data_IF_859782665347
#
_entry.id   IF_859782665347
#
_cell.length_a   1.000
_cell.length_b   1.000
_cell.length_c   1.000
_cell.angle_alpha   90.00
_cell.angle_beta   90.00
_cell.angle_gamma   90.00
#
_symmetry.space_group_name_H-M   'P 1'
#
loop_
_entity.id
_entity.type
_entity.pdbx_description
1 polymer ?
#
# COMPACT_ATOMS: atom_id res chain seq x y z
N UNK A 1 -0.57 51.52 17.36
CA UNK A 1 -1.19 50.96 18.38
C UNK A 1 -1.13 49.37 18.10
N UNK A 2 0.58 49.31 17.75
CA UNK A 2 0.69 47.53 17.89
C UNK A 2 2.11 47.05 17.87
N UNK A 3 2.87 48.57 18.68
CA UNK A 3 4.27 48.18 19.62
C UNK A 3 4.21 47.50 20.64
N UNK A 4 3.12 47.65 21.09
CA UNK A 4 3.45 46.88 22.73
C UNK A 4 3.00 45.78 23.25
N UNK A 5 2.72 45.17 22.41
CA UNK A 5 2.63 43.52 22.62
C UNK A 5 3.64 42.30 22.61
N UNK A 6 4.45 43.00 22.08
CA UNK A 6 5.14 41.93 21.68
C UNK A 6 6.86 42.15 22.89
N UNK A 7 7.10 43.29 23.56
CA UNK A 7 7.58 43.14 24.82
C UNK A 7 7.45 42.30 26.25
N UNK A 8 5.62 42.21 26.53
CA UNK A 8 5.35 41.11 26.89
C UNK A 8 5.07 39.58 27.59
N UNK A 9 5.11 39.04 26.01
CA UNK A 9 5.83 37.86 26.22
C UNK A 9 6.90 37.36 26.43
N UNK A 10 7.87 38.06 25.84
CA UNK A 10 9.36 37.84 26.21
C UNK A 10 9.51 37.55 27.55
N UNK A 11 8.70 38.28 28.27
CA UNK A 11 9.33 38.33 29.94
C UNK A 11 8.81 37.19 30.55
N UNK A 12 8.02 36.92 30.36
CA UNK A 12 6.84 35.42 30.93
C UNK A 12 7.55 34.19 30.34
N UNK A 13 8.05 34.07 29.37
CA UNK A 13 8.96 32.57 28.95
C UNK A 13 10.16 32.64 29.42
N UNK A 14 11.06 33.49 29.73
CA UNK A 14 12.04 33.43 30.38
C UNK A 14 12.29 33.18 31.63
N UNK A 15 11.12 33.81 32.49
CA UNK A 15 11.08 33.60 34.02
C UNK A 15 10.21 31.92 34.35
N UNK A 16 10.05 31.37 32.90
CA UNK A 16 9.26 30.37 33.17
C UNK A 16 10.30 29.54 32.84
N UNK A 17 11.06 29.50 31.81
CA UNK A 17 12.26 28.39 31.75
C UNK A 17 13.33 29.05 32.61
N UNK A 18 13.80 29.62 33.52
CA UNK A 18 14.65 29.75 34.61
C UNK A 18 14.01 29.09 35.95
N UNK A 19 12.76 29.01 36.25
CA UNK A 19 12.31 28.36 37.03
C UNK A 19 12.22 26.58 36.56
N UNK A 20 12.17 26.63 35.41
CA UNK A 20 12.66 24.91 35.10
C UNK A 20 13.79 24.57 35.15
N UNK A 21 14.99 25.28 34.90
CA UNK A 21 16.35 25.18 34.73
C UNK A 21 16.53 25.27 36.11
N UNK A 22 15.82 26.03 37.07
CA UNK A 22 16.87 25.83 38.47
C UNK A 22 15.87 25.05 39.32
N UNK A 23 15.13 24.07 38.89
CA UNK A 23 14.01 22.61 39.22
C UNK A 23 15.13 21.84 38.96
N UNK A 24 15.53 21.71 37.13
CA UNK A 24 15.98 20.57 36.59
C UNK A 24 17.97 20.43 37.32
N UNK A 25 18.33 21.87 37.88
CA UNK A 25 19.88 21.65 37.88
C UNK A 25 19.42 21.44 39.81
N UNK A 26 18.41 21.56 40.28
CA UNK A 26 18.28 21.18 42.00
C UNK A 26 18.31 19.55 41.70
N UNK A 27 17.87 19.08 40.60
CA UNK A 27 17.15 17.75 40.62
C UNK A 27 18.38 16.72 40.18
N UNK A 28 19.12 17.24 39.40
CA UNK A 28 20.41 17.06 38.60
C UNK A 28 21.37 16.81 39.41
N UNK A 29 21.67 17.64 40.29
CA UNK A 29 23.01 17.45 41.42
C UNK A 29 22.52 16.88 42.67
N UNK A 30 21.13 16.02 42.90
CA UNK A 30 21.60 15.35 43.75
C UNK A 30 21.48 13.48 43.09
N UNK A 31 21.95 13.48 42.03
CA UNK A 31 22.01 12.27 41.26
C UNK A 31 23.31 12.32 40.68
N UNK A 32 24.09 13.74 40.53
CA UNK A 32 25.47 13.47 40.10
C UNK A 32 25.82 14.81 41.35
N UNK A 33 26.49 14.03 42.64
CA UNK A 33 26.94 14.75 43.90
C UNK A 33 28.55 14.83 43.16
N UNK A 34 29.54 15.65 44.23
CA UNK A 34 30.91 15.95 43.49
C UNK A 34 31.61 14.79 44.49
N UNK A 35 32.41 13.90 43.57
CA UNK A 35 32.99 12.88 44.09
C UNK A 35 34.70 13.40 43.88
N UNK A 36 35.49 12.64 45.01
CA UNK A 36 36.75 12.91 44.55
C UNK A 36 37.52 11.81 44.88
N UNK A 37 38.39 11.71 43.53
CA UNK A 37 39.00 10.07 43.18
C UNK A 37 40.60 10.65 43.65
N UNK A 38 40.75 9.76 44.68
CA UNK A 38 42.25 9.68 45.19
C UNK A 38 43.15 9.01 44.41
N UNK A 39 44.08 9.40 43.97
CA UNK A 39 45.21 8.21 43.23
C UNK A 39 46.04 8.45 43.88
N UNK A 40 46.72 7.42 44.82
CA UNK A 40 48.75 7.42 45.09
C UNK A 40 49.52 7.02 44.32
N UNK A 41 50.54 7.77 43.43
CA UNK A 41 51.58 7.22 42.71
C UNK A 41 52.70 8.14 43.55
N UNK A 42 54.07 7.48 43.63
CA UNK A 42 55.03 7.36 44.52
C UNK A 42 55.12 8.40 45.86
N UNK A 43 53.95 8.27 46.92
CA UNK A 43 54.08 8.53 47.86
C UNK A 43 53.13 9.49 48.30
N UNK A 44 53.04 10.86 46.71
CA UNK A 44 51.72 11.86 47.06
C UNK A 44 50.56 11.17 46.48
N UNK A 45 49.95 11.84 47.78
CA UNK A 45 48.02 11.69 47.34
C UNK A 45 47.78 12.75 45.95
N UNK A 46 47.51 12.46 45.03
CA UNK A 46 46.75 13.33 44.21
C UNK A 46 45.22 12.94 44.19
N UNK A 47 44.87 13.88 43.67
CA UNK A 47 42.55 14.18 43.79
C UNK A 47 42.91 14.54 43.10
N UNK A 48 41.61 14.01 41.75
CA UNK A 48 40.93 14.22 41.41
C UNK A 48 39.72 14.84 41.15
N UNK A 49 39.06 16.10 41.58
CA UNK A 49 37.48 16.12 41.58
C UNK A 49 36.75 16.20 40.42
N UNK A 50 35.84 15.29 40.69
CA UNK A 50 34.84 15.32 39.60
C UNK A 50 33.95 16.19 39.95
N UNK A 51 33.56 17.49 39.15
CA UNK A 51 32.54 18.26 39.54
C UNK A 51 31.33 17.65 38.58
N UNK A 52 30.27 18.21 39.36
CA UNK A 52 29.00 17.91 39.16
C UNK A 52 28.51 17.76 37.08
N UNK A 53 29.08 18.75 36.86
CA UNK A 53 29.29 19.50 35.87
C UNK A 53 29.87 17.98 34.76
N UNK A 54 31.26 17.99 35.08
CA UNK A 54 31.75 17.31 34.29
C UNK A 54 31.36 15.91 34.16
N UNK A 55 30.82 15.42 35.62
CA UNK A 55 29.72 13.80 35.56
C UNK A 55 28.40 14.33 34.36
N UNK A 56 28.10 14.91 34.60
CA UNK A 56 26.35 15.28 33.31
C UNK A 56 27.16 15.13 31.98
N UNK A 57 28.14 15.93 31.68
CA UNK A 57 28.88 15.97 30.09
C UNK A 57 29.30 14.27 29.98
N UNK A 58 29.99 13.86 30.78
CA UNK A 58 30.41 12.30 30.47
C UNK A 58 29.56 11.53 30.52
N UNK A 59 28.18 11.54 31.35
CA UNK A 59 26.66 10.79 31.29
C UNK A 59 26.45 11.12 29.84
N UNK A 60 26.09 12.71 29.89
CA UNK A 60 25.51 12.93 28.33
C UNK A 60 26.24 12.41 27.33
N UNK A 61 27.35 12.65 27.03
CA UNK A 61 28.04 11.87 26.35
C UNK A 61 27.96 10.09 25.83
N UNK A 62 28.43 9.65 27.12
CA UNK A 62 27.80 8.19 26.87
C UNK A 62 26.83 7.85 26.43
N UNK A 63 25.63 8.22 26.88
CA UNK A 63 24.33 8.13 26.30
C UNK A 63 23.90 8.42 24.93
N UNK A 64 24.76 9.59 24.23
CA UNK A 64 24.92 9.84 22.56
C UNK A 64 26.04 8.95 22.37
N UNK A 65 27.04 8.43 22.83
CA UNK A 65 27.55 7.48 22.08
C UNK A 65 26.95 6.19 21.76
N UNK A 66 25.71 5.63 23.01
CA UNK A 66 25.15 4.58 22.78
C UNK A 66 24.36 4.50 21.90
N UNK A 67 23.64 5.89 21.53
CA UNK A 67 22.66 6.13 21.11
C UNK A 67 22.94 5.71 19.51
N UNK A 68 24.35 6.51 19.55
CA UNK A 68 25.61 6.61 18.18
C UNK A 68 25.79 5.20 17.68
N UNK A 69 25.89 4.01 18.60
CA UNK A 69 26.93 2.92 18.33
C UNK A 69 24.94 1.81 17.76
N UNK A 70 24.28 2.16 18.76
CA UNK A 70 22.75 1.62 18.69
C UNK A 70 22.23 2.07 16.54
N UNK A 71 22.47 3.07 16.71
CA UNK A 71 21.97 3.95 15.28
C UNK A 71 23.03 3.32 13.78
N UNK A 72 24.47 3.08 14.19
CA UNK A 72 25.21 2.79 13.19
C UNK A 72 24.84 1.29 13.34
N UNK A 73 24.76 0.53 14.41
CA UNK A 73 24.34 -1.37 14.09
C UNK A 73 23.49 -1.47 13.64
N UNK A 74 21.94 -0.88 13.81
CA UNK A 74 20.96 -0.93 13.11
C UNK A 74 20.83 -0.62 11.84
N UNK A 75 21.92 0.35 11.36
CA UNK A 75 21.74 0.83 10.32
C UNK A 75 22.43 -0.40 9.19
N UNK A 76 23.68 -0.94 9.68
CA UNK A 76 24.63 -1.75 9.19
C UNK A 76 23.70 -2.88 8.72
N UNK A 77 22.54 -3.58 10.00
CA UNK A 77 21.82 -4.39 9.95
C UNK A 77 20.72 -4.33 8.88
N UNK A 78 19.99 -2.96 8.81
CA UNK A 78 19.22 -2.97 7.76
C UNK A 78 19.61 -2.62 6.77
N UNK A 79 20.95 -2.13 6.01
CA UNK A 79 21.36 -2.40 4.72
C UNK A 79 21.54 -3.57 4.47
N UNK A 80 21.86 -4.40 5.11
CA UNK A 80 22.60 -5.85 4.50
C UNK A 80 21.18 -6.46 4.46
N UNK A 81 20.28 -6.41 4.79
CA UNK A 81 18.83 -7.41 4.84
C UNK A 81 17.70 -6.82 3.81
N UNK A 82 18.30 -5.66 2.83
CA UNK A 82 17.55 -4.54 1.96
C UNK A 82 18.74 -5.03 1.10
N UNK A 83 19.58 -5.02 0.72
CA UNK A 83 20.96 -5.16 -0.23
C UNK A 83 21.05 -6.80 -0.68
N UNK A 84 20.82 -7.99 0.14
CA UNK A 84 21.00 -8.89 -0.43
C UNK A 84 19.77 -9.46 -1.36
N UNK A 85 18.60 -9.48 -0.93
CA UNK A 85 17.58 -9.61 -1.20
C UNK A 85 16.80 -8.86 -2.83
N UNK A 86 17.40 -7.77 -2.89
CA UNK A 86 17.38 -7.23 -4.36
C UNK A 86 18.30 -7.44 -5.05
N UNK A 87 19.32 -7.54 -4.56
CA UNK A 87 20.60 -7.94 -5.65
C UNK A 87 20.29 -9.15 -6.32
N UNK A 88 19.82 -10.22 -5.49
CA UNK A 88 19.90 -11.62 -5.84
C UNK A 88 18.70 -11.74 -6.42
N UNK A 89 17.38 -10.44 -6.33
CA UNK A 89 16.11 -10.65 -7.75
C UNK A 89 16.86 -10.01 -8.81
N UNK A 90 17.81 -9.30 -9.04
CA UNK A 90 18.60 -8.13 -9.90
C UNK A 90 18.85 -9.58 -11.05
N UNK A 91 20.33 -10.29 -10.37
CA UNK A 91 20.86 -10.70 -10.68
C UNK A 91 20.26 -12.16 -11.49
N UNK A 92 19.00 -12.68 -10.92
CA UNK A 92 18.37 -13.71 -11.49
C UNK A 92 17.53 -13.05 -13.10
N UNK A 93 17.39 -11.78 -12.79
CA UNK A 93 16.63 -11.48 -13.83
C UNK A 93 17.63 -11.07 -14.56
N UNK A 94 18.70 -10.98 -14.63
CA UNK A 94 19.79 -10.13 -15.30
C UNK A 94 20.18 -11.64 -16.23
N UNK A 95 20.24 -12.58 -14.92
CA UNK A 95 21.18 -13.73 -16.13
C UNK A 95 20.11 -14.22 -16.75
N UNK A 96 18.61 -14.13 -15.78
CA UNK A 96 17.40 -14.75 -17.08
C UNK A 96 17.48 -14.12 -18.67
N UNK A 97 17.83 -12.82 -18.67
CA UNK A 97 17.34 -12.26 -20.09
C UNK A 97 18.81 -12.31 -20.40
N UNK A 98 19.79 -12.16 -19.90
CA UNK A 98 21.36 -12.87 -20.67
C UNK A 98 21.35 -14.26 -21.37
N UNK A 99 20.48 -15.21 -20.57
CA UNK A 99 20.58 -16.45 -21.02
C UNK A 99 19.47 -16.29 -22.06
N UNK A 100 18.63 -15.41 -22.03
CA UNK A 100 17.14 -15.72 -23.49
C UNK A 100 18.22 -14.82 -24.29
N UNK A 101 19.19 -13.95 -24.36
CA UNK A 101 20.07 -13.13 -25.27
C UNK A 101 20.85 -14.27 -25.38
N UNK A 102 21.61 -14.61 -25.00
CA UNK A 102 22.72 -15.65 -25.77
C UNK A 102 21.68 -16.78 -26.53
N UNK A 103 20.69 -17.28 -26.21
CA UNK A 103 19.93 -18.35 -26.53
C UNK A 103 19.33 -18.07 -27.81
N UNK A 104 18.56 -16.73 -27.85
CA UNK A 104 18.89 -15.64 -28.96
C UNK A 104 19.64 -15.32 -30.37
N UNK A 105 20.76 -15.31 -29.87
CA UNK A 105 21.96 -14.73 -30.77
C UNK A 105 22.95 -16.71 -30.97
N UNK A 106 22.29 -17.66 -30.28
CA UNK A 106 22.75 -19.07 -31.02
C UNK A 106 21.79 -19.55 -31.60
N UNK A 107 20.47 -18.46 -31.99
CA UNK A 107 19.45 -19.15 -32.85
C UNK A 107 19.70 -18.36 -34.07
N UNK A 108 20.22 -17.17 -34.22
CA UNK A 108 20.74 -15.92 -35.11
C UNK A 108 21.74 -16.76 -35.97
N UNK A 109 23.26 -17.34 -35.05
CA UNK A 109 23.47 -17.69 -35.73
C UNK A 109 23.78 -18.67 -36.79
N UNK A 110 22.49 -19.75 -36.22
CA UNK A 110 22.44 -21.28 -36.73
C UNK A 110 21.14 -21.01 -37.85
N UNK A 111 20.41 -19.76 -38.04
CA UNK A 111 20.01 -19.30 -39.06
C UNK A 111 20.26 -18.80 -40.23
N UNK A 112 21.83 -18.62 -40.27
CA UNK A 112 22.43 -18.45 -41.08
C UNK A 112 23.16 -19.31 -42.10
N UNK A 113 23.52 -20.50 -41.08
CA UNK A 113 24.16 -21.44 -41.79
C UNK A 113 22.86 -22.48 -42.45
N UNK A 114 21.86 -21.99 -42.23
CA UNK A 114 20.73 -22.42 -42.47
C UNK A 114 19.81 -22.45 -43.62
N UNK A 115 20.47 -21.36 -44.47
CA UNK A 115 19.16 -21.19 -45.63
C UNK A 115 19.77 -21.95 -46.83
N UNK A 116 19.69 -23.05 -47.15
CA UNK A 116 19.08 -24.30 -47.85
C UNK A 116 18.38 -25.19 -47.19
N UNK A 117 17.71 -24.81 -45.76
CA UNK A 117 16.40 -25.96 -45.42
C UNK A 117 15.45 -25.04 -44.95
N UNK A 118 14.61 -24.60 -45.88
CA UNK A 118 13.05 -23.68 -45.72
C UNK A 118 12.26 -24.27 -44.78
N UNK A 119 12.30 -25.71 -44.36
CA UNK A 119 11.34 -26.09 -44.04
C UNK A 119 12.02 -26.62 -42.29
N UNK A 120 12.82 -26.46 -41.77
CA UNK A 120 13.25 -26.53 -41.11
C UNK A 120 13.45 -24.85 -39.91
N UNK A 121 13.80 -23.84 -40.71
CA UNK A 121 13.48 -22.63 -39.97
C UNK A 121 12.09 -22.38 -39.54
N UNK A 122 11.31 -22.73 -40.72
CA UNK A 122 9.40 -22.65 -40.37
C UNK A 122 9.20 -23.14 -38.64
N UNK A 123 10.14 -24.89 -38.93
CA UNK A 123 9.78 -25.61 -37.56
C UNK A 123 10.20 -24.57 -36.54
N UNK A 124 11.11 -24.21 -36.20
CA UNK A 124 11.89 -23.64 -34.95
C UNK A 124 11.46 -22.39 -35.06
N UNK A 125 11.04 -21.14 -36.11
CA UNK A 125 9.87 -20.27 -35.95
C UNK A 125 8.57 -19.98 -34.86
N UNK A 126 7.30 -21.24 -35.68
CA UNK A 126 7.24 -21.78 -34.68
C UNK A 126 6.93 -22.35 -33.50
N UNK A 127 7.71 -23.40 -32.91
CA UNK A 127 8.17 -23.76 -31.78
C UNK A 127 8.37 -22.20 -30.67
N UNK A 128 8.97 -21.13 -31.20
CA UNK A 128 9.62 -19.99 -30.51
C UNK A 128 8.16 -18.88 -30.52
N UNK A 129 7.17 -19.18 -31.26
CA UNK A 129 6.11 -18.97 -31.25
C UNK A 129 4.68 -19.06 -30.55
N UNK A 130 5.12 -20.28 -29.86
CA UNK A 130 4.47 -21.49 -28.91
C UNK A 130 5.29 -21.09 -27.46
N UNK A 131 6.58 -20.83 -27.26
CA UNK A 131 7.31 -20.91 -25.98
C UNK A 131 6.65 -19.05 -25.27
N UNK A 132 6.41 -18.29 -26.50
CA UNK A 132 6.02 -16.90 -26.37
C UNK A 132 4.71 -16.75 -26.20
N UNK A 133 4.05 -17.95 -26.87
CA UNK A 133 2.32 -17.51 -25.86
C UNK A 133 2.43 -18.09 -24.85
N UNK A 134 3.35 -19.10 -24.28
CA UNK A 134 3.37 -20.25 -23.20
C UNK A 134 3.63 -19.10 -22.26
N UNK A 135 4.66 -18.41 -22.39
CA UNK A 135 4.96 -17.19 -21.43
C UNK A 135 4.08 -15.89 -21.35
N UNK A 136 3.46 -15.70 -22.61
CA UNK A 136 2.61 -14.70 -22.13
C UNK A 136 1.59 -14.94 -21.55
N UNK A 137 0.92 -16.04 -21.58
CA UNK A 137 0.23 -17.41 -20.47
C UNK A 137 0.34 -17.44 -19.47
N UNK A 138 1.76 -17.60 -18.90
CA UNK A 138 1.83 -17.16 -17.56
C UNK A 138 2.17 -16.30 -16.63
N UNK A 139 2.43 -15.18 -17.77
CA UNK A 139 2.81 -13.26 -17.22
C UNK A 139 1.14 -13.14 -17.13
N UNK A 140 0.20 -13.35 -17.83
CA UNK A 140 -1.26 -13.04 -17.68
C UNK A 140 -1.86 -13.68 -15.90
N UNK A 141 -1.45 -15.25 -15.68
CA UNK A 141 -1.89 -15.71 -14.88
C UNK A 141 -0.94 -15.38 -13.93
N UNK A 142 -0.08 -15.12 -13.68
CA UNK A 142 0.79 -14.58 -12.75
C UNK A 142 0.41 -13.41 -11.98
N UNK A 143 -0.63 -12.69 -12.94
CA UNK A 143 -1.14 -11.11 -12.51
C UNK A 143 -2.63 -11.59 -12.11
N UNK A 144 -2.96 -12.97 -12.46
CA UNK A 144 -4.03 -13.14 -11.94
C UNK A 144 -4.28 -14.23 -10.54
N UNK A 145 -3.25 -14.79 -10.10
CA UNK A 145 -2.99 -14.88 -8.39
C UNK A 145 -3.29 -14.19 -7.98
N UNK A 146 -4.20 -13.83 -6.47
CA UNK A 146 -3.95 -13.57 -5.19
C UNK A 146 -3.30 -13.86 -5.00
N UNK A 147 -2.06 -12.57 -4.84
CA UNK A 147 -1.02 -12.63 -3.75
C UNK A 147 -1.11 -12.41 -2.05
N UNK A 148 -2.64 -12.57 -1.94
CA UNK A 148 -2.63 -13.28 -0.26
C UNK A 148 -3.83 -13.80 -0.48
N UNK A 149 -4.06 -15.38 0.13
CA UNK A 149 -4.82 -16.19 0.47
C UNK A 149 -5.36 -15.35 1.66
N UNK A 150 -6.43 -14.81 1.79
CA UNK A 150 -7.15 -13.93 2.43
C UNK A 150 -8.19 -14.56 2.70
N UNK A 151 -8.61 -15.75 3.17
CA UNK A 151 -9.86 -16.37 3.70
C UNK A 151 -10.97 -15.24 4.56
N UNK A 152 -11.29 -14.76 3.49
CA UNK A 152 -12.69 -14.29 3.56
C UNK A 152 -13.17 -13.96 2.52
N UNK A 153 -14.41 -14.34 2.11
CA UNK A 153 -16.01 -14.19 2.06
C UNK A 153 -15.74 -13.46 0.28
N UNK A 154 -15.63 -13.63 -0.58
CA UNK A 154 -15.80 -13.40 -1.99
C UNK A 154 -14.93 -12.49 -2.28
N UNK A 155 -13.77 -12.59 -2.58
CA UNK A 155 -12.66 -11.50 -3.04
C UNK A 155 -12.83 -11.46 -4.59
N UNK A 156 -12.79 -9.83 -5.10
CA UNK A 156 -12.20 -9.79 -6.08
C UNK A 156 -10.88 -10.37 -7.16
N UNK A 157 -11.45 -11.53 -7.29
CA UNK A 157 -10.30 -12.66 -8.00
C UNK A 157 -10.60 -11.93 -9.83
N UNK A 158 -9.39 -11.21 -9.76
CA UNK A 158 -8.67 -11.23 -11.08
C UNK A 158 -9.51 -11.77 -12.44
N UNK A 159 -9.65 -13.35 -12.13
CA UNK A 159 -10.04 -14.03 -12.90
C UNK A 159 -11.68 -13.94 -13.30
N UNK A 160 -12.27 -13.99 -12.27
CA UNK A 160 -13.68 -13.58 -12.57
C UNK A 160 -14.43 -12.25 -13.91
N UNK A 161 -12.93 -11.39 -13.25
CA UNK A 161 -13.23 -10.03 -14.00
C UNK A 161 -12.97 -10.13 -15.67
N UNK A 162 -11.85 -11.09 -15.67
CA UNK A 162 -11.52 -11.48 -17.43
C UNK A 162 -12.88 -12.42 -17.71
N UNK A 163 -13.65 -13.12 -17.20
CA UNK A 163 -14.65 -14.13 -17.53
C UNK A 163 -16.62 -13.06 -17.54
N UNK A 164 -16.42 -12.03 -16.57
CA UNK A 164 -17.31 -11.36 -16.62
C UNK A 164 -16.94 -10.61 -17.89
N UNK A 165 -16.24 -9.76 -18.16
CA UNK A 165 -16.11 -9.26 -20.10
C UNK A 165 -16.54 -9.99 -21.01
N UNK A 166 -16.38 -11.41 -20.75
CA UNK A 166 -17.32 -12.36 -21.84
C UNK A 166 -18.62 -12.94 -21.96
N UNK A 167 -19.01 -12.49 -20.54
CA UNK A 167 -20.62 -12.90 -19.59
C UNK A 167 -21.41 -11.91 -20.36
N UNK A 168 -21.37 -10.70 -21.05
CA UNK A 168 -22.50 -9.65 -21.29
C UNK A 168 -23.17 -9.74 -22.70
N UNK A 169 -23.22 -11.04 -23.01
CA UNK A 169 -23.88 -11.51 -24.00
C UNK A 169 -25.27 -12.17 -23.76
N UNK A 170 -26.24 -11.97 -23.57
CA UNK A 170 -27.85 -12.70 -23.39
C UNK A 170 -27.88 -13.77 -24.02
N UNK A 171 -27.15 -14.69 -24.66
CA UNK A 171 -27.60 -15.92 -25.29
C UNK A 171 -26.36 -16.59 -24.49
N UNK A 172 -27.04 -18.08 -23.93
CA UNK A 172 -26.30 -19.16 -23.10
C UNK A 172 -25.74 -19.66 -24.37
N UNK A 173 -24.44 -18.90 -25.07
CA UNK A 173 -23.13 -19.70 -25.71
C UNK A 173 -22.37 -20.59 -24.95
N UNK A 174 -22.46 -21.86 -25.65
CA UNK A 174 -22.01 -23.27 -25.15
C UNK A 174 -20.99 -22.73 -24.55
N UNK A 175 -19.94 -22.48 -23.21
CA UNK A 175 -18.38 -23.10 -23.30
C UNK A 175 -17.66 -23.87 -24.23
N UNK A 176 -17.51 -23.19 -25.42
CA UNK A 176 -16.84 -24.01 -26.46
C UNK A 176 -15.25 -23.82 -25.17
N UNK A 177 -14.39 -24.82 -25.14
CA UNK A 177 -13.13 -24.79 -24.75
C UNK A 177 -12.11 -24.09 -25.72
N UNK A 178 -11.28 -23.28 -25.25
CA UNK A 178 -10.05 -22.35 -26.07
C UNK A 178 -9.02 -23.59 -26.22
N UNK A 179 -9.15 -25.08 -26.88
CA UNK A 179 -8.92 -25.67 -27.90
C UNK A 179 -8.76 -25.36 -29.08
N UNK A 180 -7.15 -24.86 -29.65
CA UNK A 180 -7.15 -24.47 -30.68
C UNK A 180 -7.61 -25.20 -31.68
N UNK A 181 -8.09 -24.80 -32.64
CA UNK A 181 -8.96 -26.32 -33.48
C UNK A 181 -8.02 -26.67 -34.18
N UNK A 182 -7.78 -28.34 -34.20
CA UNK A 182 -7.07 -29.36 -34.38
C UNK A 182 -7.15 -29.08 -35.92
N UNK A 183 -5.90 -27.91 -36.44
CA UNK A 183 -6.41 -28.30 -37.93
C UNK A 183 -4.96 -29.09 -38.24
N UNK A 184 -5.82 -30.38 -39.31
CA UNK A 184 -4.94 -31.62 -39.55
C UNK A 184 -4.73 -31.03 -40.27
N UNK A 185 -3.49 -30.84 -41.24
CA UNK A 185 -3.12 -30.95 -42.72
C UNK A 185 -2.92 -29.40 -43.13
N UNK A 186 -2.61 -28.38 -43.02
CA UNK A 186 -1.89 -27.66 -43.67
C UNK A 186 -0.58 -27.60 -44.25
N UNK A 187 -0.13 -28.12 -44.72
CA UNK A 187 1.47 -28.48 -45.59
C UNK A 187 2.05 -27.07 -45.74
N UNK A 188 1.17 -25.90 -45.26
CA UNK A 188 2.05 -24.47 -45.66
C UNK A 188 2.55 -24.05 -44.43
N UNK A 189 3.63 -24.22 -43.83
CA UNK A 189 4.31 -23.35 -42.73
C UNK A 189 4.38 -21.93 -42.41
N UNK A 190 3.53 -21.23 -43.74
CA UNK A 190 3.16 -19.55 -43.81
C UNK A 190 2.13 -19.87 -43.31
N UNK A 191 1.09 -20.39 -43.12
CA UNK A 191 0.03 -20.31 -42.55
C UNK A 191 0.06 -20.63 -41.30
N UNK A 192 0.62 -21.24 -41.03
CA UNK A 192 0.94 -21.59 -39.32
C UNK A 192 1.62 -20.65 -38.66
N UNK A 193 2.58 -19.72 -39.62
CA UNK A 193 3.00 -18.84 -38.71
C UNK A 193 1.80 -17.66 -38.83
N UNK A 194 0.98 -17.08 -39.91
CA UNK A 194 -0.11 -16.06 -39.54
C UNK A 194 -0.83 -16.24 -38.76
N UNK A 195 -1.29 -17.79 -38.36
CA UNK A 195 -2.58 -18.27 -37.76
C UNK A 195 -1.76 -17.64 -36.12
N UNK A 196 -0.36 -18.29 -35.90
CA UNK A 196 0.34 -18.02 -34.55
C UNK A 196 0.49 -16.17 -33.96
N UNK A 197 0.64 -15.63 -35.13
CA UNK A 197 0.86 -14.01 -35.21
C UNK A 197 -0.63 -13.79 -34.70
N UNK A 198 -1.72 -13.90 -35.69
CA UNK A 198 -2.68 -13.88 -35.34
C UNK A 198 -3.74 -13.75 -34.02
N UNK A 199 -2.94 -14.90 -33.50
CA UNK A 199 -3.62 -15.81 -31.85
C UNK A 199 -2.52 -14.74 -30.56
N UNK A 200 -1.57 -14.43 -31.33
CA UNK A 200 -0.71 -13.76 -30.20
C UNK A 200 -1.55 -12.26 -30.30
N UNK A 201 -1.38 -11.22 -31.41
CA UNK A 201 -2.00 -10.39 -31.43
C UNK A 201 -3.31 -10.13 -30.66
N UNK A 202 -4.38 -11.18 -30.96
CA UNK A 202 -5.53 -11.16 -30.11
C UNK A 202 -5.40 -10.94 -28.80
N UNK A 203 -4.30 -12.21 -27.85
CA UNK A 203 -4.31 -12.36 -26.97
C UNK A 203 -3.73 -10.91 -26.34
N UNK A 204 -2.77 -10.23 -27.24
CA UNK A 204 -2.22 -8.85 -26.27
C UNK A 204 -3.04 -7.86 -26.53
N UNK A 205 -3.65 -7.95 -27.28
CA UNK A 205 -4.89 -6.58 -27.52
C UNK A 205 -6.17 -6.73 -25.99
N UNK A 206 -6.78 -8.63 -26.04
CA UNK A 206 -7.43 -8.75 -25.08
C UNK A 206 -7.09 -8.28 -23.78
N UNK A 207 -5.37 -8.91 -23.15
CA UNK A 207 -4.53 -8.32 -22.09
C UNK A 207 -4.52 -7.02 -21.97
N UNK A 208 -3.98 -6.01 -23.37
CA UNK A 208 -4.05 -4.41 -23.20
C UNK A 208 -5.63 -4.07 -22.58
N UNK A 209 -6.57 -4.45 -23.43
CA UNK A 209 -8.21 -3.57 -22.76
C UNK A 209 -8.51 -4.05 -21.66
N UNK A 210 -8.42 -5.52 -21.52
CA UNK A 210 -8.69 -5.92 -19.95
C UNK A 210 -8.11 -5.16 -18.90
N UNK A 211 -6.64 -4.72 -18.90
CA UNK A 211 -5.59 -4.42 -18.02
C UNK A 211 -6.20 -2.75 -17.72
N UNK A 212 -6.61 -2.33 -19.39
CA UNK A 212 -6.77 -0.92 -19.10
C UNK A 212 -8.08 -0.13 -18.47
N UNK A 213 -8.88 -1.46 -18.52
CA UNK A 213 -10.05 -1.52 -17.53
C UNK A 213 -10.22 -1.53 -17.24
N UNK A 214 -9.44 -2.26 -15.98
CA UNK A 214 -9.25 -2.84 -14.68
C UNK A 214 -8.36 -1.62 -14.13
N UNK A 215 -7.35 -0.53 -14.92
CA UNK A 215 -6.95 0.58 -14.01
C UNK A 215 -7.97 1.64 -14.11
N UNK A 216 -8.94 1.83 -14.83
CA UNK A 216 -9.93 3.17 -15.28
C UNK A 216 -11.03 2.24 -14.00
N UNK A 217 -11.22 1.17 -13.80
CA UNK A 217 -11.99 0.91 -12.68
C UNK A 217 -11.67 1.00 -11.60
N UNK A 218 -10.74 0.93 -11.33
CA UNK A 218 -9.91 0.83 -9.94
C UNK A 218 -9.38 2.40 -9.34
N UNK A 219 -9.03 3.62 -10.99
CA UNK A 219 -9.20 4.79 -10.72
C UNK A 219 -10.05 5.42 -10.54
N UNK A 220 -11.46 4.95 -10.87
CA UNK A 220 -12.68 5.82 -10.80
C UNK A 220 -13.48 5.38 -9.84
N UNK A 221 -13.08 4.08 -8.51
CA UNK A 221 -13.39 3.75 -7.17
C UNK A 221 -12.54 5.06 -6.45
N UNK A 222 -11.60 5.13 -6.61
CA UNK A 222 -10.67 6.23 -5.96
C UNK A 222 -11.02 7.80 -6.12
N UNK A 223 -11.60 7.76 -7.51
CA UNK A 223 -12.27 9.12 -7.57
C UNK A 223 -13.67 9.28 -6.96
N UNK A 224 -14.46 8.26 -6.90
CA UNK A 224 -15.30 8.36 -5.93
C UNK A 224 -15.37 8.94 -4.73
N UNK A 225 -14.31 7.96 -3.80
CA UNK A 225 -14.00 8.56 -3.01
C UNK A 225 -13.44 10.07 -2.69
N UNK A 226 -13.23 10.83 -3.61
CA UNK A 226 -12.57 12.29 -3.57
C UNK A 226 -10.91 12.36 -3.55
N UNK A 227 -10.27 11.13 -3.32
CA UNK A 227 -8.77 10.75 -3.36
C UNK A 227 -8.05 11.39 -4.68
N UNK A 228 -7.19 11.42 -4.91
CA UNK A 228 -6.45 11.66 -6.33
C UNK A 228 -5.40 10.32 -6.36
N UNK A 229 -5.87 9.26 -7.36
CA UNK A 229 -4.74 7.86 -7.65
C UNK A 229 -3.63 8.18 -7.59
N UNK A 230 -3.46 9.52 -8.76
CA UNK A 230 -1.95 10.04 -9.48
C UNK A 230 -1.09 10.40 -7.71
N UNK A 231 -1.48 11.24 -6.50
CA UNK A 231 -0.90 11.66 -5.43
C UNK A 231 -0.85 10.07 -4.71
N UNK A 232 -1.70 9.15 -4.63
CA UNK A 232 -1.60 7.85 -3.88
C UNK A 232 -0.42 7.03 -4.78
N UNK A 233 -0.38 6.65 -6.18
CA UNK A 233 0.70 5.93 -6.79
C UNK A 233 1.61 7.07 -6.53
N UNK A 234 2.12 8.29 -6.81
CA UNK A 234 3.34 9.04 -6.15
C UNK A 234 3.89 8.96 -4.57
N UNK A 235 3.19 8.87 -3.75
CA UNK A 235 3.66 8.60 -2.68
C UNK A 235 3.94 7.52 -2.25
N UNK A 236 3.71 6.35 -2.75
CA UNK A 236 4.26 4.52 -2.88
C UNK A 236 5.70 4.76 -4.07
N UNK A 237 5.90 5.33 -5.08
CA UNK A 237 7.02 5.75 -5.36
C UNK A 237 8.46 5.98 -4.79
N UNK A 238 8.23 6.86 -3.46
CA UNK A 238 8.72 7.46 -3.24
C UNK A 238 9.57 6.38 -1.79
N UNK A 239 8.62 5.22 -1.68
CA UNK A 239 8.92 4.27 -0.67
C UNK A 239 9.74 3.40 -1.06
N UNK A 240 9.83 2.98 -2.21
CA UNK A 240 10.47 1.81 -3.27
C UNK A 240 11.24 2.68 -3.44
N UNK A 241 12.79 2.54 -2.66
CA UNK A 241 13.92 2.80 -3.00
C UNK A 241 14.32 1.35 -4.09
N UNK A 242 14.06 1.78 -5.49
CA UNK A 242 14.38 0.62 -6.65
C UNK A 242 15.07 1.66 -7.45
N UNK A 243 16.50 1.39 -8.58
CA UNK A 243 16.54 2.01 -9.41
C UNK A 243 16.08 2.12 -10.36
N UNK A 244 15.37 4.00 -10.30
CA UNK A 244 14.49 4.43 -11.91
C UNK A 244 14.98 4.07 -13.32
N UNK A 245 14.29 3.21 -13.71
CA UNK A 245 15.04 2.70 -15.11
C UNK A 245 14.41 3.96 -15.90
N UNK A 246 14.80 4.66 -16.37
CA UNK A 246 14.16 5.58 -17.25
C UNK A 246 13.79 5.06 -18.84
N UNK A 247 13.01 5.86 -19.02
CA UNK A 247 12.55 4.97 -20.26
C UNK A 247 13.23 4.65 -21.61
N UNK A 248 14.69 5.90 -21.26
CA UNK A 248 15.50 5.46 -22.65
C UNK A 248 16.44 4.36 -22.37
N UNK A 249 16.37 3.75 -21.06
CA UNK A 249 16.81 2.48 -21.13
C UNK A 249 15.84 1.21 -21.53
N UNK A 250 14.72 1.44 -21.73
CA UNK A 250 14.12 0.51 -22.27
C UNK A 250 13.67 0.40 -23.50
N UNK A 251 13.91 1.33 -23.91
CA UNK A 251 14.07 1.68 -25.62
C UNK A 251 15.09 1.11 -25.93
N UNK A 252 16.61 1.60 -25.68
CA UNK A 252 17.69 1.01 -25.55
C UNK A 252 17.71 -0.90 -25.72
N UNK A 253 16.92 -1.38 -24.19
CA UNK A 253 16.86 -2.73 -24.44
C UNK A 253 16.06 -3.78 -25.32
N UNK A 254 14.92 -2.31 -26.16
CA UNK A 254 14.43 -3.34 -27.13
C UNK A 254 14.93 -3.16 -28.28
N UNK A 255 15.97 -1.96 -28.29
CA UNK A 255 17.10 -2.24 -29.85
C UNK A 255 17.52 -3.49 -29.54
N UNK A 256 18.58 -3.62 -28.44
CA UNK A 256 19.37 -4.96 -29.04
C UNK A 256 18.50 -6.02 -28.60
N UNK A 257 17.76 -6.54 -28.37
CA UNK A 257 17.11 -7.87 -28.98
C UNK A 257 16.07 -8.08 -30.32
N UNK A 258 16.61 -6.85 -31.43
CA UNK A 258 16.11 -7.22 -32.56
C UNK A 258 14.66 -8.68 -32.92
N UNK A 259 14.05 -8.27 -31.66
CA UNK A 259 12.67 -8.88 -31.81
C UNK A 259 11.76 -7.97 -32.10
N UNK A 260 11.01 -8.22 -33.49
CA UNK A 260 9.64 -7.51 -33.79
C UNK A 260 9.37 -5.92 -32.76
N UNK A 261 10.05 -4.85 -33.34
CA UNK A 261 9.93 -3.84 -32.05
C UNK A 261 8.68 -3.59 -31.50
N UNK A 262 7.43 -3.96 -32.73
CA UNK A 262 6.45 -3.47 -31.89
C UNK A 262 5.77 -3.91 -30.77
N UNK A 263 5.73 -5.77 -30.61
CA UNK A 263 5.86 -6.51 -29.42
C UNK A 263 6.29 -6.09 -28.41
N UNK A 264 7.74 -5.75 -28.81
CA UNK A 264 8.43 -5.79 -27.05
C UNK A 264 8.25 -4.41 -26.75
N UNK A 265 7.78 -3.20 -27.25
CA UNK A 265 7.06 -2.28 -27.24
C UNK A 265 5.69 -2.33 -26.31
N UNK A 266 4.88 -3.07 -26.90
CA UNK A 266 3.66 -3.47 -26.31
C UNK A 266 3.54 -4.29 -25.37
N UNK A 267 4.81 -4.94 -24.96
CA UNK A 267 5.27 -6.18 -24.13
C UNK A 267 5.32 -5.17 -22.38
N UNK A 268 6.13 -4.29 -22.67
CA UNK A 268 6.70 -3.20 -21.86
C UNK A 268 5.17 -2.60 -21.08
N UNK A 269 4.74 -1.85 -22.44
CA UNK A 269 3.96 -1.00 -22.26
C UNK A 269 2.76 -1.80 -21.21
N UNK A 270 2.32 -2.84 -21.33
CA UNK A 270 1.34 -3.91 -20.71
C UNK A 270 2.01 -4.31 -19.63
N UNK A 271 3.36 -4.50 -19.03
CA UNK A 271 3.43 -5.01 -17.66
C UNK A 271 3.91 -3.59 -16.96
N UNK A 272 4.27 -2.44 -17.66
CA UNK A 272 3.63 -1.21 -16.72
C UNK A 272 2.22 -1.11 -16.16
N UNK A 273 1.58 -1.16 -17.24
CA UNK A 273 -0.32 -1.02 -17.07
C UNK A 273 -0.36 -1.83 -15.75
N UNK A 274 0.28 -3.29 -15.87
CA UNK A 274 -0.44 -4.48 -15.26
C UNK A 274 0.54 -3.69 -13.44
N UNK A 275 1.42 -3.61 -13.75
CA UNK A 275 1.91 -2.89 -12.54
C UNK A 275 1.20 -1.95 -11.73
N UNK A 276 1.19 -0.93 -12.67
CA UNK A 276 -0.06 0.19 -12.26
C UNK A 276 -1.66 0.03 -11.10
N UNK A 277 -1.80 -1.52 -12.16
CA UNK A 277 -2.96 -1.74 -12.00
C UNK A 277 -3.23 -2.93 -10.26
N UNK A 278 -1.78 -3.25 -10.32
CA UNK A 278 -1.50 -3.82 -8.49
C UNK A 278 -1.03 -3.02 -7.43
N UNK A 279 -0.91 -2.06 -7.96
CA UNK A 279 -0.45 -1.14 -7.27
C UNK A 279 -2.06 -0.11 -6.68
N UNK A 280 -2.90 -0.20 -7.64
CA UNK A 280 -4.02 0.78 -7.17
C UNK A 280 -5.06 -0.51 -6.62
N UNK A 281 -4.76 -1.42 -7.09
CA UNK A 281 -5.51 -2.56 -6.47
C UNK A 281 -4.91 -2.82 -4.64
N UNK A 282 -3.74 -2.67 -4.54
CA UNK A 282 -3.45 -2.81 -2.95
C UNK A 282 -4.15 -0.85 -2.21
N UNK A 283 -4.04 -0.28 -3.36
CA UNK A 283 -4.45 1.05 -2.35
C UNK A 283 -6.09 0.34 -2.24
N UNK A 284 -6.76 0.06 -2.99
CA UNK A 284 -8.47 0.23 -3.30
C UNK A 284 -8.36 -0.90 -2.12
N UNK A 285 -7.61 -2.43 -1.41
CA UNK A 285 -7.88 -2.97 -0.64
C UNK A 285 -8.24 -2.45 0.77
N UNK A 286 -7.13 -1.60 1.14
CA UNK A 286 -6.34 -0.63 1.90
C UNK A 286 -8.14 0.62 2.23
N UNK A 287 -8.28 0.82 1.35
CA UNK A 287 -9.67 1.83 1.56
C UNK A 287 -10.62 1.43 2.24
N UNK A 288 -11.36 1.73 3.11
CA UNK A 288 -12.17 1.46 3.78
C UNK A 288 -13.89 2.09 2.98
N UNK A 289 -13.71 1.12 2.10
CA UNK A 289 -15.21 1.12 1.31
C UNK A 289 -16.25 0.15 1.77
N UNK A 290 -16.51 -0.42 2.85
CA UNK A 290 -17.29 -1.19 3.41
C UNK A 290 -18.15 -0.64 4.17
N UNK A 291 -19.87 -1.20 4.52
CA UNK A 291 -20.28 -0.55 5.62
C UNK A 291 -19.92 -0.50 6.84
N UNK A 292 -19.90 0.19 7.54
CA UNK A 292 -19.58 -0.10 9.57
C UNK A 292 -20.50 -0.29 10.00
N UNK A 293 -22.09 -0.82 9.75
CA UNK A 293 -23.08 -1.16 10.18
C UNK A 293 -23.44 -2.21 9.83
N UNK A 294 -23.59 -3.69 10.38
CA UNK A 294 -23.61 -5.10 9.79
C UNK A 294 -24.96 -5.26 9.80
N UNK A 295 -26.28 -4.32 9.53
CA UNK A 295 -27.29 -4.71 9.85
C UNK A 295 -28.02 -3.31 9.19
N UNK A 296 -29.63 -3.52 9.03
CA UNK A 296 -30.65 -2.47 7.87
C UNK A 296 -30.39 -1.64 9.17
N UNK A 297 -30.08 -0.30 8.45
CA UNK A 297 -29.86 1.19 9.13
C UNK A 297 -30.04 2.02 8.53
N UNK A 298 -30.21 3.28 9.18
CA UNK A 298 -30.65 5.06 8.38
C UNK A 298 -29.28 5.93 9.08
N UNK A 299 -28.81 6.83 7.77
CA UNK A 299 -28.48 7.57 8.05
C UNK A 299 -29.11 8.46 9.24
N UNK A 300 -28.38 8.89 9.97
CA UNK A 300 -29.01 9.93 11.60
C UNK A 300 -28.64 11.71 10.69
N UNK A 301 -27.22 11.63 10.53
CA UNK A 301 -26.38 12.79 10.55
C UNK A 301 -25.38 12.77 9.37
N UNK A 302 -25.10 13.94 8.50
CA UNK A 302 -23.93 13.75 7.86
C UNK A 302 -23.04 14.50 8.22
N UNK A 303 -21.24 14.46 7.67
CA UNK A 303 -20.44 15.07 7.81
C UNK A 303 -20.66 16.25 7.08
N UNK A 304 -19.74 17.16 7.95
CA UNK A 304 -19.41 18.85 7.32
C UNK A 304 -20.36 19.62 8.72
N UNK A 305 -20.54 20.90 8.09
CA UNK A 305 -21.16 21.81 9.10
C UNK A 305 -22.56 21.81 9.59
N UNK A 306 -22.85 21.79 10.81
CA UNK A 306 -24.24 21.05 11.46
C UNK A 306 -24.30 22.32 12.51
N UNK A 307 -25.41 22.18 13.07
CA UNK A 307 -25.65 23.02 14.39
C UNK A 307 -25.68 21.59 15.04
N UNK A 308 -24.96 21.85 15.89
CA UNK A 308 -24.75 20.88 17.17
C UNK A 308 -26.18 20.51 17.75
N UNK A 309 -26.40 19.23 18.14
CA UNK A 309 -27.63 18.79 18.90
C UNK A 309 -27.32 19.00 20.40
N UNK A 310 -26.92 19.27 20.88
CA UNK A 310 -26.31 19.86 22.68
C UNK A 310 -26.00 21.22 22.70
N UNK A 311 -25.28 22.00 22.27
CA UNK A 311 -24.46 22.89 22.71
C UNK A 311 -25.93 23.81 22.08
N UNK A 312 -26.47 23.73 20.79
CA UNK A 312 -27.50 24.57 19.54
C UNK A 312 -26.59 25.58 18.52
N UNK A 313 -25.21 25.68 19.13
CA UNK A 313 -24.24 25.85 18.07
C UNK A 313 -23.80 25.75 16.70
N UNK A 314 -23.23 25.99 15.73
CA UNK A 314 -22.90 25.84 14.42
C UNK A 314 -21.21 24.88 14.77
N UNK A 315 -21.53 23.94 14.17
CA UNK A 315 -20.13 22.62 14.50
C UNK A 315 -19.79 21.98 13.31
N UNK A 316 -18.50 21.35 13.28
CA UNK A 316 -18.36 20.91 12.16
C UNK A 316 -18.14 19.43 12.84
N UNK A 317 -19.32 18.69 12.15
CA UNK A 317 -19.38 17.26 12.47
C UNK A 317 -18.26 16.05 11.39
N UNK A 318 -16.73 15.93 12.46
CA UNK A 318 -16.12 15.36 11.85
C UNK A 318 -16.11 13.56 11.05
N UNK A 319 -17.24 13.25 11.40
CA UNK A 319 -18.01 11.61 10.21
C UNK A 319 -19.16 11.86 10.31
N UNK A 320 -19.97 10.61 9.83
CA UNK A 320 -21.52 10.49 9.80
C UNK A 320 -21.58 9.31 10.93
N UNK A 321 -22.71 9.97 11.05
CA UNK A 321 -24.21 9.20 12.19
C UNK A 321 -24.86 7.86 11.74
N UNK A 322 -24.58 6.85 11.94
CA UNK A 322 -25.77 5.42 11.80
C UNK A 322 -26.56 5.56 12.98
N UNK A 323 -27.85 5.52 12.46
CA UNK A 323 -29.12 4.52 13.68
C UNK A 323 -29.72 3.29 13.47
N UNK A 324 -29.48 2.35 14.39
CA UNK A 324 -29.73 1.00 14.19
C UNK A 324 -30.54 0.53 15.77
N UNK A 325 -31.03 -0.51 15.92
CA UNK A 325 -30.99 -0.71 16.92
C UNK A 325 -29.79 -0.45 17.83
N UNK A 326 -30.31 -0.72 19.50
CA UNK A 326 -29.20 -0.61 20.54
C UNK A 326 -28.44 -2.45 20.82
N UNK A 327 -27.52 -2.10 20.69
CA UNK A 327 -26.31 -3.51 20.19
C UNK A 327 -26.63 -4.00 18.85
N UNK A 328 -26.55 -3.00 17.64
CA UNK A 328 -26.65 -3.44 16.11
C UNK A 328 -24.92 -3.67 16.17
N UNK A 329 -24.79 -4.84 15.63
CA UNK A 329 -23.12 -5.06 15.67
C UNK A 329 -22.34 -3.88 14.21
N UNK A 330 -21.56 -3.81 14.63
CA UNK A 330 -20.50 -2.75 13.71
C UNK A 330 -19.64 -3.84 13.51
N UNK A 331 -19.06 -3.51 12.15
CA UNK A 331 -18.02 -3.74 11.91
C UNK A 331 -17.16 -3.44 10.96
N UNK A 332 -15.79 -3.78 10.72
CA UNK A 332 -14.59 -3.49 10.09
C UNK A 332 -14.80 -2.80 8.65
N UNK A 333 -14.87 -1.61 8.38
CA UNK A 333 -14.53 -1.28 6.83
C UNK A 333 -13.36 -1.62 5.88
N UNK A 334 -12.69 -2.15 6.48
CA UNK A 334 -11.36 -2.93 5.67
C UNK A 334 -10.37 -3.61 6.63
N UNK A 335 -9.76 -4.65 6.44
CA UNK A 335 -9.01 -5.08 7.12
C UNK A 335 -7.58 -4.10 7.61
N UNK A 336 -7.27 -4.29 9.14
CA UNK A 336 -6.43 -3.78 9.24
C UNK A 336 -5.73 -3.89 11.13
N UNK A 337 -5.15 -3.09 11.46
CA UNK A 337 -4.51 -2.99 12.91
C UNK A 337 -5.89 -2.46 13.67
N UNK A 338 -6.30 -2.87 14.79
CA UNK A 338 -6.70 -1.92 15.91
C UNK A 338 -5.21 -1.02 16.73
N UNK A 339 -5.41 0.23 16.26
CA UNK A 339 -4.00 1.12 17.06
C UNK A 339 -5.03 1.29 18.42
N UNK A 340 -6.06 1.59 18.45
CA UNK A 340 -6.99 1.81 19.77
C UNK A 340 -8.33 1.22 20.03
N UNK A 341 -8.25 0.85 20.78
CA UNK A 341 -9.65 0.11 21.77
C UNK A 341 -9.77 0.59 23.30
N UNK A 342 -10.67 1.47 23.42
CA UNK A 342 -11.02 2.20 24.88
C UNK A 342 -12.44 2.82 25.08
N UNK A 343 -12.12 3.51 26.45
CA UNK A 343 -12.43 5.06 26.20
C UNK A 343 -12.14 6.39 26.27
N UNK A 344 -12.48 6.97 25.38
CA UNK A 344 -11.72 8.30 24.61
C UNK A 344 -12.83 9.07 25.08
N UNK A 345 -12.46 10.56 25.58
CA UNK A 345 -13.37 11.84 25.72
C UNK A 345 -14.10 12.05 24.79
N UNK A 346 -15.21 12.44 24.92
CA UNK A 346 -16.45 12.84 23.96
C UNK A 346 -16.67 11.78 23.09
N UNK A 347 -15.68 10.91 22.86
CA UNK A 347 -16.44 9.59 21.76
C UNK A 347 -17.25 8.30 22.41
N UNK A 348 -16.52 8.36 24.40
CA UNK A 348 -17.17 7.29 24.69
C UNK A 348 -16.48 6.01 24.15
N UNK A 349 -17.16 5.06 24.44
CA UNK A 349 -16.32 3.59 23.79
C UNK A 349 -15.90 3.88 22.03
N UNK A 350 -14.78 3.58 22.01
CA UNK A 350 -14.30 4.15 21.04
C UNK A 350 -13.42 2.65 20.48
N UNK A 351 -13.27 2.78 18.89
CA UNK A 351 -12.43 2.22 18.16
C UNK A 351 -11.86 2.58 17.31
N UNK A 352 -10.40 2.71 17.03
CA UNK A 352 -9.40 3.31 15.86
C UNK A 352 -8.73 2.36 15.25
N UNK A 353 -8.80 1.65 13.74
CA UNK A 353 -8.65 0.92 12.89
C UNK A 353 -7.49 1.65 12.00
N UNK A 354 -5.91 1.07 11.97
CA UNK A 354 -5.02 1.68 10.98
C UNK A 354 -5.22 0.59 9.96
N UNK A 355 -5.41 0.80 8.49
CA UNK A 355 -5.74 -0.02 7.34
C UNK A 355 -4.69 -0.18 6.70
N UNK A 356 -3.43 0.51 7.36
CA UNK A 356 -2.29 0.62 6.09
C UNK A 356 -2.36 1.73 4.78
N UNK A 357 -1.10 2.87 4.35
CA UNK A 357 -1.10 3.40 3.54
C UNK A 357 -2.15 5.02 4.01
N UNK A 358 -1.95 5.26 5.05
CA UNK A 358 -2.06 5.95 5.93
C UNK A 358 -3.92 6.27 6.00
N UNK A 359 -4.53 4.98 5.71
CA UNK A 359 -6.05 5.27 5.88
C UNK A 359 -6.17 4.55 7.53
N UNK A 360 -7.05 5.31 8.36
CA UNK A 360 -7.63 4.86 9.80
C UNK A 360 -9.05 5.07 9.35
N UNK A 361 -9.53 4.33 10.12
CA UNK A 361 -11.33 4.66 10.80
C UNK A 361 -11.42 4.77 12.06
N UNK A 362 -12.72 5.51 12.15
CA UNK A 362 -12.75 5.61 13.64
C UNK A 362 -14.33 5.10 13.99
N UNK A 363 -14.79 4.50 15.07
CA UNK A 363 -16.12 3.86 15.54
C UNK A 363 -16.48 4.61 16.96
N UNK A 364 -17.35 5.21 17.15
CA UNK A 364 -17.66 5.54 18.44
C UNK A 364 -18.78 5.43 18.84
N UNK A 365 -19.03 6.14 20.20
CA UNK A 365 -20.47 5.93 21.25
C UNK A 365 -21.05 4.19 21.08
N UNK A 366 -19.90 3.57 21.22
CA UNK A 366 -20.29 1.79 21.24
C UNK A 366 -20.74 1.78 22.83
N UNK A 367 -21.75 0.93 22.51
CA UNK A 367 -22.38 -0.01 24.04
C UNK A 367 -21.42 -0.80 24.51
N UNK A 368 -20.78 -1.69 23.35
CA UNK A 368 -19.68 -2.58 24.03
C UNK A 368 -18.23 -2.93 23.10
N UNK A 369 -17.09 -3.16 23.42
CA UNK A 369 -15.56 -3.45 22.57
C UNK A 369 -15.75 -4.94 22.27
N UNK A 370 -15.57 -5.33 21.42
CA UNK A 370 -15.21 -6.80 21.19
C UNK A 370 -13.72 -7.04 20.78
N UNK A 371 -13.10 -5.59 20.18
CA UNK A 371 -11.83 -6.11 19.66
C UNK A 371 -10.65 -5.31 20.99
N UNK A 372 -9.81 -5.60 20.66
CA UNK A 372 -8.19 -4.97 22.22
C UNK A 372 -7.38 -4.45 20.77
N UNK A 373 -6.36 -3.23 21.64
CA UNK A 373 -5.38 -2.95 20.68
C UNK A 373 -4.52 -3.91 20.07
N UNK A 374 -3.95 -3.60 19.49
CA UNK A 374 -2.83 -4.67 18.91
C UNK A 374 -3.71 -5.90 18.32
N UNK A 375 -4.66 -6.03 17.93
CA UNK A 375 -5.67 -6.77 17.33
C UNK A 375 -5.76 -6.55 15.59
N UNK A 376 -5.61 -7.71 14.81
CA UNK A 376 -5.77 -7.47 13.57
C UNK A 376 -6.77 -8.05 12.95
N UNK A 377 -7.91 -7.30 12.22
CA UNK A 377 -9.21 -7.53 11.85
C UNK A 377 -9.28 -7.40 10.64
N UNK A 378 -10.57 -8.53 10.08
CA UNK A 378 -10.66 -8.63 8.45
C UNK A 378 -11.62 -7.79 7.94
N UNK A 379 -12.03 -7.41 7.09
CA UNK A 379 -13.38 -6.66 6.41
C UNK A 379 -14.24 -7.40 6.78
N UNK A 380 -15.49 -6.27 7.53
CA UNK A 380 -16.91 -6.84 8.07
C UNK A 380 -16.86 -7.86 9.38
N UNK A 381 -15.91 -7.85 10.30
CA UNK A 381 -15.19 -8.55 11.06
C UNK A 381 -15.95 -7.85 12.56
N UNK A 382 -16.73 -8.69 13.12
CA UNK A 382 -16.97 -7.11 14.44
C UNK A 382 -16.24 -7.07 15.03
N UNK A 383 -16.37 -5.48 15.63
CA UNK A 383 -15.58 -4.46 16.05
C UNK A 383 -16.10 -4.18 17.71
N UNK A 384 -17.46 -4.32 17.65
CA UNK A 384 -18.16 -3.75 18.96
C UNK A 384 -19.91 -3.46 18.39
N UNK A 385 -20.48 -2.94 19.46
CA UNK A 385 -22.03 -3.01 19.39
C UNK A 385 -22.28 -1.42 19.53
N UNK A 386 -23.51 -1.26 18.64
CA UNK A 386 -24.31 0.10 18.76
C UNK A 386 -24.52 0.37 19.91
N UNK A 387 -24.27 1.83 20.68
CA UNK A 387 -24.86 1.98 21.58
C UNK A 387 -25.10 3.95 22.02
N UNK A 388 -24.76 4.37 22.92
CA UNK A 388 -24.41 5.83 23.26
C UNK A 388 -24.15 5.88 24.23
N UNK A 389 -22.80 5.73 24.20
CA UNK A 389 -21.63 6.00 25.20
C UNK A 389 -20.83 7.07 24.68
N UNK A 390 -20.50 8.45 26.03
CA UNK A 390 -19.88 8.95 25.34
C UNK A 390 -20.98 10.40 25.41
N UNK A 391 -20.36 11.76 24.34
CA UNK A 391 -21.23 12.48 23.95
C UNK A 391 -22.23 12.57 22.69
N UNK A 392 -23.21 11.74 23.42
CA UNK A 392 -24.07 11.34 22.42
C UNK A 392 -25.61 11.24 22.99
N UNK A 393 -26.46 11.75 22.02
CA UNK A 393 -27.93 12.02 22.51
C UNK A 393 -29.07 10.85 22.13
N UNK A 394 -28.39 9.67 21.43
CA UNK A 394 -29.09 8.89 21.53
C UNK A 394 -28.20 7.62 20.80
N UNK A 395 -29.31 6.33 20.80
CA UNK A 395 -28.11 4.88 20.39
C UNK A 395 -28.02 5.06 18.63
N UNK A 396 -26.64 5.42 18.57
CA UNK A 396 -26.51 5.35 16.59
C UNK A 396 -24.45 5.01 16.71
N UNK A 397 -24.34 4.93 15.77
CA UNK A 397 -22.82 4.81 15.61
C UNK A 397 -22.16 6.05 14.60
N UNK A 398 -20.94 6.58 15.86
CA UNK A 398 -20.11 8.10 14.76
C UNK A 398 -19.04 7.34 13.84
N UNK A 399 -18.89 7.53 13.02
CA UNK A 399 -17.94 7.09 12.16
C UNK A 399 -17.31 8.32 11.05
N UNK A 400 -15.89 7.61 11.06
CA UNK A 400 -14.71 8.59 10.88
C UNK A 400 -13.92 8.62 9.74
N UNK A 401 -13.84 8.61 8.44
CA UNK A 401 -12.60 8.41 7.74
C UNK A 401 -11.55 9.15 7.34
N UNK A 402 -10.41 8.79 8.11
CA UNK A 402 -9.20 9.49 8.39
C UNK A 402 -7.83 9.09 7.15
N UNK A 403 -7.33 10.04 5.94
CA UNK A 403 -6.38 9.77 5.22
C UNK A 403 -5.13 10.72 5.34
N UNK A 404 -4.32 10.19 5.93
CA UNK A 404 -2.58 11.13 6.09
C UNK A 404 -3.15 12.12 6.64
N UNK A 405 -3.70 11.68 8.29
CA UNK A 405 -3.79 13.07 9.19
C UNK A 405 -5.12 13.99 8.62
N UNK A 406 -5.85 13.24 7.73
CA UNK A 406 -6.83 14.38 7.17
C UNK A 406 -8.15 13.90 7.30
N UNK A 407 -9.50 14.69 7.53
CA UNK A 407 -10.57 13.75 8.06
C UNK A 407 -10.86 13.52 6.02
N UNK A 408 -11.81 12.42 6.24
CA UNK A 408 -12.45 12.56 4.59
C UNK A 408 -13.99 12.31 4.51
N UNK A 409 -15.27 12.57 4.35
CA UNK A 409 -16.60 12.71 4.13
C UNK A 409 -16.63 11.04 3.81
N UNK A 410 -17.25 10.37 5.17
CA UNK A 410 -17.38 8.66 4.81
C UNK A 410 -18.44 8.57 3.50
N UNK A 411 -19.35 9.37 3.51
CA UNK A 411 -20.21 8.86 2.09
C UNK A 411 -19.88 8.68 0.90
N UNK A 412 -18.50 9.79 0.70
CA UNK A 412 -18.13 9.28 -0.41
C UNK A 412 -17.25 7.94 -0.72
N UNK A 413 -16.82 7.39 0.46
CA UNK A 413 -16.32 5.85 0.41
C UNK A 413 -17.48 4.91 -0.06
N UNK A 414 -18.62 4.91 0.65
CA UNK A 414 -19.47 3.69 0.88
C UNK A 414 -20.05 3.98 -0.06
N UNK A 415 -20.03 5.34 -1.02
CA UNK A 415 -20.77 5.24 -2.30
C UNK A 415 -19.66 4.17 -3.51
N UNK A 416 -18.22 5.10 -3.32
CA UNK A 416 -17.57 3.97 -4.01
C UNK A 416 -17.64 1.80 -3.69
N UNK A 417 -18.07 1.98 -2.15
CA UNK A 417 -18.08 0.96 -2.25
C UNK A 417 -19.17 0.01 -2.57
N UNK A 418 -20.56 0.66 -2.41
CA UNK A 418 -21.55 -0.03 -3.52
C UNK A 418 -21.33 -0.18 -4.91
N UNK A 419 -20.37 1.10 -5.78
CA UNK A 419 -20.03 0.98 -6.66
C UNK A 419 -19.33 -0.49 -7.51
N UNK A 420 -18.41 -0.53 -6.58
CA UNK A 420 -17.23 -2.18 -6.06
C UNK A 420 -18.43 -3.22 -6.35
N UNK A 421 -19.44 -2.91 -5.21
CA UNK A 421 -20.44 -4.50 -5.28
C UNK A 421 -21.37 -4.35 -6.74
N UNK A 422 -21.93 -3.57 -6.80
CA UNK A 422 -22.98 -3.41 -8.52
C UNK A 422 -22.09 -4.13 -9.50
N UNK A 423 -20.54 -4.13 -9.52
CA UNK A 423 -20.01 -4.69 -10.90
C UNK A 423 -19.34 -6.00 -10.54
N UNK A 424 -19.90 -6.68 -8.93
CA UNK A 424 -19.13 -8.20 -8.90
C UNK A 424 -21.07 -8.67 -9.52
#
# INVERSE_FOLDING_TARGET
MIRFYAARWSVLEVNMIDRVLHRLRGWLQQFFPERQIYHRSEGKVNYISLTPRNQMIAAASGVVLVIWLFYSTMSVFSSGHLLSSQSIRAHESRTKVQLMLSEARARETSTQALLENRTKEFSIAANEFEQRLETLKLLINHVNEPTVSVNASQSLTSGNLIMAAAASDPEPRQSRPLAPPIIDNTNQPMARLSMLKNQQDFILRTAEETTTDKVENLRSILQFTGLNAEKLLATEKTNVGGPYIAMSESELFAETLDIDNDFSRRILRLTARLSEAKQLEQIVITTPLANPVLVEHRRTSKFGSRIDPITGKPARHPGMDFGAFRLAPIGATSAGKVVYAGWKSGYGRFVEIDHGRGFRTRYAHMAKLVVKRGQIVQEGEKIGLMGSSGRSTGTHLHYEVWHNGKIYDPEKFLKAGLYVQQKK
#
